data_IF_227978742820
#
_entry.id   IF_227978742820
#
_cell.length_a   1.000
_cell.length_b   1.000
_cell.length_c   1.000
_cell.angle_alpha   90.00
_cell.angle_beta   90.00
_cell.angle_gamma   90.00
#
_symmetry.space_group_name_H-M   'P 1'
#
loop_
_entity.id
_entity.type
_entity.pdbx_description
1 polymer ?
#
# COMPACT_ATOMS: atom_id res chain seq x y z
N UNK A 1 -8.80 4.89 0.67
CA UNK A 1 -7.58 4.38 0.81
C UNK A 1 -7.10 2.92 0.48
N UNK A 2 -6.85 2.73 -0.35
CA UNK A 2 -6.34 1.10 -0.94
C UNK A 2 -4.91 1.04 -0.58
N UNK A 3 -5.04 -0.20 0.60
CA UNK A 3 -3.44 -1.19 0.72
C UNK A 3 -3.84 -2.85 -0.22
N UNK A 4 -2.97 -2.49 -1.15
CA UNK A 4 -3.00 -3.84 -1.90
C UNK A 4 -1.44 -4.77 -1.24
N UNK A 5 -1.76 -5.54 -0.07
CA UNK A 5 -0.94 -6.73 0.50
C UNK A 5 -0.61 -7.67 -0.59
N UNK A 6 0.28 -7.59 -1.37
CA UNK A 6 0.50 -8.98 -2.25
C UNK A 6 1.19 -10.17 -1.32
N UNK A 7 -0.27 -10.41 -0.46
CA UNK A 7 -0.21 -12.00 -0.56
C UNK A 7 -0.10 -12.85 -1.24
N UNK A 8 -0.66 -12.43 -2.59
CA UNK A 8 -1.41 -13.11 -4.05
C UNK A 8 -0.48 -13.64 -4.86
N UNK A 9 0.96 -13.24 -4.91
CA UNK A 9 2.30 -13.55 -5.71
C UNK A 9 2.26 -15.03 -6.11
N UNK A 10 2.00 -15.89 -5.13
CA UNK A 10 2.16 -17.51 -5.28
C UNK A 10 1.04 -18.08 -6.26
N UNK A 11 0.13 -18.05 -5.61
CA UNK A 11 -0.93 -18.71 -5.59
C UNK A 11 -1.89 -18.45 -7.05
N UNK A 12 -2.11 -17.31 -7.09
CA UNK A 12 -2.82 -16.37 -8.28
C UNK A 12 -1.87 -17.04 -9.56
N UNK A 13 -0.64 -16.19 -9.83
CA UNK A 13 0.10 -16.47 -10.44
C UNK A 13 0.34 -17.54 -11.39
N UNK A 14 0.45 -18.76 -10.54
CA UNK A 14 0.65 -19.74 -10.89
C UNK A 14 -0.72 -20.52 -11.80
N UNK A 15 -1.61 -19.87 -11.64
CA UNK A 15 -2.99 -19.72 -12.48
C UNK A 15 -3.02 -19.14 -14.02
N UNK A 16 -2.76 -18.25 -13.84
CA UNK A 16 -3.16 -17.05 -15.26
C UNK A 16 -1.60 -17.71 -16.09
N UNK A 17 -0.60 -18.14 -15.20
CA UNK A 17 0.75 -18.49 -16.01
C UNK A 17 0.53 -20.42 -16.64
N UNK A 18 -0.45 -20.99 -16.56
CA UNK A 18 -0.30 -21.82 -16.98
C UNK A 18 -0.67 -22.34 -18.14
N UNK A 19 -0.76 -21.23 -19.38
CA UNK A 19 -0.47 -21.06 -20.56
C UNK A 19 0.60 -20.33 -21.38
N UNK A 20 1.60 -20.07 -20.78
CA UNK A 20 2.62 -19.54 -21.02
C UNK A 20 3.80 -19.91 -19.93
N UNK A 21 4.86 -20.51 -20.25
CA UNK A 21 6.03 -20.81 -19.91
C UNK A 21 6.83 -22.32 -19.35
N UNK A 22 7.51 -22.83 -20.42
CA UNK A 22 8.43 -24.35 -20.16
C UNK A 22 9.30 -23.07 -19.68
N UNK A 23 10.57 -23.57 -18.81
CA UNK A 23 12.07 -22.86 -18.64
C UNK A 23 11.93 -21.42 -18.38
N UNK A 24 12.28 -21.03 -16.86
CA UNK A 24 12.86 -19.74 -16.70
C UNK A 24 14.23 -20.35 -16.08
N UNK A 25 15.20 -20.21 -16.87
CA UNK A 25 16.66 -20.61 -16.54
C UNK A 25 16.98 -18.92 -15.81
N UNK A 26 17.62 -19.35 -14.43
CA UNK A 26 18.27 -18.70 -13.82
C UNK A 26 19.50 -17.46 -14.59
N UNK A 27 19.05 -15.91 -15.18
CA UNK A 27 19.78 -15.07 -15.46
C UNK A 27 21.08 -14.86 -14.21
N UNK A 28 22.12 -15.12 -14.46
CA UNK A 28 23.10 -15.00 -13.58
C UNK A 28 23.82 -13.39 -14.12
N UNK A 29 23.13 -12.53 -13.83
CA UNK A 29 23.69 -11.17 -14.13
C UNK A 29 25.24 -11.25 -13.24
N UNK A 30 26.11 -11.38 -13.87
CA UNK A 30 27.41 -10.76 -13.80
C UNK A 30 27.60 -9.54 -13.96
N UNK A 31 28.47 -8.55 -13.09
CA UNK A 31 28.28 -7.23 -12.67
C UNK A 31 27.54 -6.87 -11.38
N UNK A 32 27.37 -6.78 -11.01
CA UNK A 32 27.72 -6.18 -9.26
C UNK A 32 28.37 -6.74 -8.48
N UNK A 33 29.22 -5.85 -7.51
CA UNK A 33 29.89 -5.95 -6.68
C UNK A 33 29.35 -6.27 -5.60
N UNK A 34 28.53 -7.16 -4.54
CA UNK A 34 27.93 -7.83 -3.69
C UNK A 34 28.31 -6.59 -2.63
N UNK A 35 27.15 -6.02 -1.88
CA UNK A 35 27.68 -4.61 -0.94
C UNK A 35 27.75 -6.20 0.21
N UNK A 36 29.45 -5.92 0.63
CA UNK A 36 29.77 -6.52 1.64
C UNK A 36 29.27 -5.72 2.99
N UNK A 37 28.66 -6.60 3.80
CA UNK A 37 28.47 -6.13 5.31
C UNK A 37 29.61 -6.14 5.78
N UNK A 38 30.04 -5.14 5.76
CA UNK A 38 31.32 -4.36 6.24
C UNK A 38 30.79 -4.22 8.02
N UNK A 39 30.13 -5.43 8.77
CA UNK A 39 29.99 -5.38 10.61
C UNK A 39 31.26 -4.62 11.24
N UNK A 40 32.61 -4.71 10.19
CA UNK A 40 33.64 -4.57 11.59
C UNK A 40 33.72 -2.79 11.39
N UNK A 41 32.41 -2.42 11.55
CA UNK A 41 32.93 -0.95 11.95
C UNK A 41 31.08 -0.04 12.68
N UNK A 42 30.56 -0.98 12.87
CA UNK A 42 29.11 -0.34 13.41
C UNK A 42 28.24 0.48 12.67
N UNK A 43 28.12 0.09 11.55
CA UNK A 43 27.25 1.22 10.07
C UNK A 43 26.93 -0.10 9.44
N UNK A 44 25.93 0.15 8.32
CA UNK A 44 25.46 -0.39 7.27
C UNK A 44 24.95 0.72 6.07
N UNK A 45 25.72 0.06 5.09
CA UNK A 45 25.83 1.01 3.95
C UNK A 45 24.82 0.52 2.91
N UNK A 46 23.37 1.10 2.54
CA UNK A 46 22.12 0.80 1.79
C UNK A 46 22.03 1.94 0.86
N UNK A 47 21.89 1.82 -0.48
CA UNK A 47 21.74 2.24 -1.67
C UNK A 47 21.90 3.68 -1.59
N UNK A 48 24.03 3.64 -1.62
CA UNK A 48 24.33 4.95 -1.14
C UNK A 48 24.87 5.48 -0.35
N UNK A 49 23.93 5.24 0.73
CA UNK A 49 23.93 6.11 2.12
C UNK A 49 24.69 5.22 3.44
N UNK A 50 24.92 5.81 4.41
CA UNK A 50 25.37 4.86 5.58
C UNK A 50 24.82 5.08 6.76
N UNK A 51 24.42 4.17 7.71
CA UNK A 51 23.68 4.14 8.80
C UNK A 51 24.54 3.65 10.02
N UNK A 52 24.48 4.07 10.84
CA UNK A 52 24.89 3.71 11.93
C UNK A 52 24.14 2.57 13.26
N UNK A 53 24.45 1.57 13.33
CA UNK A 53 23.80 0.66 13.46
C UNK A 53 23.82 0.58 15.36
N UNK A 54 22.80 -0.15 15.71
CA UNK A 54 22.49 0.41 17.36
C UNK A 54 22.09 -1.11 17.94
N UNK A 55 21.63 -1.02 19.25
CA UNK A 55 20.64 -2.32 19.53
C UNK A 55 19.59 -2.89 19.17
N UNK A 56 18.77 -1.76 18.43
CA UNK A 56 18.02 -2.57 17.74
C UNK A 56 18.12 -3.06 15.91
N UNK A 57 19.31 -2.96 15.86
CA UNK A 57 19.52 -3.41 14.13
C UNK A 57 19.78 -4.96 13.94
N UNK A 58 18.57 -5.13 13.22
CA UNK A 58 18.43 -6.72 13.39
C UNK A 58 18.33 -6.97 11.23
N UNK A 59 18.58 -6.11 10.60
CA UNK A 59 18.71 -6.59 9.35
C UNK A 59 20.09 -8.09 8.86
N UNK A 60 19.34 -8.37 8.31
CA UNK A 60 20.35 -10.24 7.70
C UNK A 60 21.06 -9.54 6.40
N UNK A 61 22.54 -9.87 6.52
CA UNK A 61 23.21 -9.70 5.55
C UNK A 61 22.74 -10.47 3.72
N UNK A 62 21.96 -11.38 3.82
CA UNK A 62 21.13 -12.17 2.66
C UNK A 62 20.15 -11.41 2.66
N UNK A 63 19.97 -10.14 3.11
CA UNK A 63 18.58 -9.23 2.53
C UNK A 63 19.10 -8.24 1.55
N UNK A 64 20.56 -7.35 1.74
CA UNK A 64 20.91 -6.42 1.96
C UNK A 64 20.75 -6.78 0.17
N UNK A 65 21.31 -7.72 -0.75
CA UNK A 65 21.31 -7.39 -2.07
C UNK A 65 20.04 -7.95 -2.97
N UNK A 66 19.21 -7.90 -2.56
CA UNK A 66 17.59 -8.44 -2.48
C UNK A 66 17.11 -7.06 -2.44
N UNK A 67 17.34 -5.62 -1.05
CA UNK A 67 16.61 -4.62 -1.32
C UNK A 67 17.09 -3.54 -2.59
N UNK A 68 16.12 -2.97 -3.04
CA UNK A 68 16.15 -2.33 -4.13
C UNK A 68 16.14 -2.42 -5.51
N UNK A 69 16.06 -3.99 -5.80
CA UNK A 69 16.08 -4.80 -7.14
C UNK A 69 14.70 -4.09 -8.12
N UNK A 70 13.43 -3.63 -7.46
CA UNK A 70 12.49 -2.90 -8.16
C UNK A 70 12.05 -4.38 -9.06
N UNK A 71 11.48 -5.21 -8.69
CA UNK A 71 11.22 -6.56 -9.33
C UNK A 71 9.58 -5.70 -10.20
N UNK A 72 8.86 -4.58 -9.70
CA UNK A 72 7.46 -4.01 -10.14
C UNK A 72 8.26 -2.87 -11.17
N UNK A 73 9.29 -3.33 -11.22
CA UNK A 73 9.09 -1.68 -12.34
C UNK A 73 10.85 -2.61 -13.47
N UNK A 74 10.66 -4.05 -13.24
CA UNK A 74 11.06 -5.09 -14.54
C UNK A 74 10.52 -4.89 -15.36
N UNK A 75 10.93 -5.00 -16.67
CA UNK A 75 9.97 -5.15 -18.07
C UNK A 75 9.95 -6.89 -18.03
N UNK A 76 8.81 -7.00 -18.58
CA UNK A 76 7.86 -8.26 -18.57
C UNK A 76 8.07 -8.97 -17.43
N UNK A 77 8.82 -8.46 -16.48
CA UNK A 77 8.40 -9.41 -14.71
C UNK A 77 6.52 -9.40 -14.15
N UNK A 78 6.23 -10.52 -13.73
CA UNK A 78 4.76 -10.63 -13.55
C UNK A 78 4.38 -9.35 -12.75
N UNK A 79 5.26 -9.27 -11.86
CA UNK A 79 4.85 -7.72 -10.83
C UNK A 79 4.36 -6.53 -11.65
N UNK A 80 5.56 -6.33 -12.48
CA UNK A 80 5.85 -5.17 -13.25
C UNK A 80 4.20 -5.24 -14.59
N UNK A 81 3.83 -6.23 -14.91
CA UNK A 81 2.45 -6.49 -15.93
C UNK A 81 1.49 -6.51 -14.78
N UNK A 82 0.85 -7.07 -13.54
CA UNK A 82 -0.26 -6.58 -12.45
C UNK A 82 0.32 -4.60 -12.25
N UNK A 83 1.04 -4.39 -11.91
CA UNK A 83 1.44 -2.95 -11.85
C UNK A 83 0.49 -2.44 -13.46
N UNK A 84 1.14 -2.34 -14.04
CA UNK A 84 0.51 -2.36 -15.40
C UNK A 84 -0.53 -1.85 -15.60
N UNK A 85 -1.21 -2.98 -15.20
CA UNK A 85 -3.09 -3.55 -15.33
C UNK A 85 -3.33 -2.72 -14.65
N UNK A 86 -3.06 -2.28 -13.09
CA UNK A 86 -4.01 -1.50 -12.47
C UNK A 86 -3.87 -0.27 -12.76
N UNK A 87 -2.18 0.35 -13.39
CA UNK A 87 -2.01 1.79 -13.67
C UNK A 87 -3.22 1.76 -14.81
N UNK A 88 -3.18 1.08 -15.51
CA UNK A 88 -4.14 1.47 -16.50
C UNK A 88 -5.61 1.44 -16.23
N UNK A 89 -6.10 0.59 -15.28
CA UNK A 89 -7.53 0.56 -14.94
C UNK A 89 -7.58 2.21 -14.48
N UNK A 90 -6.50 2.83 -13.48
CA UNK A 90 -6.88 3.84 -12.73
C UNK A 90 -6.39 4.92 -13.82
N UNK A 91 -6.01 4.95 -15.23
CA UNK A 91 -5.84 5.75 -15.85
C UNK A 91 -7.31 5.86 -16.79
N UNK A 92 -7.67 4.55 -17.23
CA UNK A 92 -9.19 5.00 -17.60
C UNK A 92 -10.14 5.20 -16.72
N UNK A 93 -10.52 4.89 -15.74
CA UNK A 93 -11.63 5.33 -15.08
C UNK A 93 -11.48 6.45 -14.22
N UNK A 94 -10.61 7.13 -14.18
CA UNK A 94 -10.41 8.26 -13.21
C UNK A 94 -9.76 9.13 -14.20
N UNK A 95 -10.42 10.16 -14.92
CA UNK A 95 -9.89 11.40 -16.40
C UNK A 95 -10.53 12.13 -15.27
N UNK A 96 -9.63 13.22 -15.45
CA UNK A 96 -10.24 15.19 -15.22
C UNK A 96 -11.12 15.37 -16.57
N UNK A 97 -11.65 16.44 -16.24
CA UNK A 97 -12.85 17.00 -17.28
C UNK A 97 -12.00 17.17 -18.95
N UNK A 98 -10.50 17.23 -19.04
CA UNK A 98 -9.70 17.73 -19.86
C UNK A 98 -9.43 16.54 -20.52
N UNK A 99 -9.66 14.77 -20.05
CA UNK A 99 -9.85 13.87 -20.08
C UNK A 99 -8.04 13.02 -19.34
N UNK A 100 -7.26 13.55 -18.92
CA UNK A 100 -6.18 13.24 -17.80
C UNK A 100 -6.13 12.46 -17.09
N UNK A 101 -5.43 11.42 -16.86
CA UNK A 101 -5.27 10.37 -15.66
C UNK A 101 -5.38 11.71 -14.12
N UNK A 102 -5.97 11.03 -13.39
CA UNK A 102 -6.03 11.89 -12.26
C UNK A 102 -4.85 11.33 -11.38
N UNK A 103 -4.51 9.77 -11.28
CA UNK A 103 -3.67 9.82 -10.17
C UNK A 103 -2.07 9.51 -10.79
N UNK A 104 -1.58 10.52 -10.10
CA UNK A 104 0.32 10.30 -9.93
C UNK A 104 0.33 8.61 -10.13
N UNK A 105 1.87 8.30 -10.18
CA UNK A 105 1.99 7.13 -9.68
C UNK A 105 3.77 7.42 -9.72
N UNK A 106 3.77 6.59 -8.02
CA UNK A 106 5.48 6.74 -7.71
C UNK A 106 5.62 4.96 -7.47
N UNK A 107 6.66 4.98 -8.08
CA UNK A 107 7.28 2.99 -7.91
C UNK A 107 8.36 3.32 -7.56
N UNK A 108 9.22 4.10 -7.39
CA UNK A 108 10.32 4.93 -7.63
C UNK A 108 11.14 5.19 -5.85
N UNK A 109 10.35 5.24 -4.81
CA UNK A 109 10.44 5.38 -3.61
C UNK A 109 11.59 4.48 -2.72
N UNK A 110 12.51 5.22 -2.25
CA UNK A 110 13.50 4.33 -1.57
C UNK A 110 12.79 3.28 -0.74
N UNK A 111 13.18 2.10 -0.11
CA UNK A 111 12.52 1.94 0.49
C UNK A 111 12.92 2.04 2.46
N UNK A 112 14.05 2.20 2.49
CA UNK A 112 14.63 2.85 3.30
C UNK A 112 13.57 4.16 3.94
N UNK A 113 12.90 3.77 5.16
CA UNK A 113 12.02 4.67 6.03
C UNK A 113 12.83 5.64 7.02
N UNK A 114 11.79 6.68 7.68
CA UNK A 114 12.29 6.13 9.47
C UNK A 114 11.12 5.69 10.11
N UNK A 115 11.32 5.30 11.59
CA UNK A 115 9.81 4.79 12.50
C UNK A 115 8.52 5.55 12.03
N UNK A 116 9.00 7.46 12.17
CA UNK A 116 7.92 7.96 12.45
C UNK A 116 6.86 7.85 10.61
N UNK A 117 7.96 7.94 9.91
CA UNK A 117 7.01 7.74 8.57
C UNK A 117 6.10 5.95 8.34
N UNK A 118 7.03 4.79 9.02
CA UNK A 118 5.98 3.61 8.69
C UNK A 118 4.85 3.32 9.98
N UNK A 119 5.14 4.47 11.15
CA UNK A 119 4.33 4.14 12.24
C UNK A 119 3.15 5.06 12.45
N UNK A 120 4.35 6.32 13.12
CA UNK A 120 3.80 7.00 13.61
C UNK A 120 3.17 8.17 13.13
N UNK A 121 3.52 8.53 11.58
CA UNK A 121 2.24 9.27 10.54
C UNK A 121 1.01 8.55 10.59
N UNK A 122 0.72 7.35 10.73
CA UNK A 122 -0.19 5.99 10.64
C UNK A 122 -0.80 5.82 12.02
N UNK A 123 -0.80 6.52 13.05
CA UNK A 123 -0.90 6.57 14.07
C UNK A 123 -1.26 5.23 14.73
N UNK A 124 -0.22 4.45 14.09
CA UNK A 124 0.16 3.05 14.97
C UNK A 124 0.29 3.20 16.41
N UNK A 125 0.04 2.79 17.67
CA UNK A 125 0.45 3.02 19.25
C UNK A 125 1.80 2.44 19.04
N UNK A 126 2.60 3.16 20.05
CA UNK A 126 4.03 2.94 20.11
C UNK A 126 4.21 1.39 21.09
N UNK A 127 3.43 0.66 21.60
CA UNK A 127 3.08 -1.15 22.00
C UNK A 127 2.28 -1.32 20.90
N UNK A 128 2.13 -0.91 19.70
CA UNK A 128 1.56 -2.10 18.80
C UNK A 128 2.80 -3.30 18.03
N UNK A 129 2.02 -4.34 18.07
CA UNK A 129 2.56 -5.29 17.72
C UNK A 129 3.49 -5.22 16.28
N UNK A 130 2.91 -4.52 15.65
CA UNK A 130 3.89 -4.47 14.54
C UNK A 130 5.53 -4.01 14.52
N UNK A 131 4.96 -2.78 15.50
CA UNK A 131 6.69 -2.41 15.79
C UNK A 131 7.76 -3.74 16.87
N UNK A 132 7.43 -4.37 16.84
CA UNK A 132 8.03 -5.60 16.94
C UNK A 132 9.42 -5.90 16.79
N UNK A 133 10.04 -6.18 16.65
CA UNK A 133 12.26 -6.41 16.22
C UNK A 133 11.57 -7.76 15.72
N UNK A 134 10.81 -8.34 16.09
CA UNK A 134 10.49 -9.88 15.40
C UNK A 134 9.54 -9.40 14.13
N UNK A 135 9.06 -8.80 14.20
CA UNK A 135 7.94 -8.61 12.89
C UNK A 135 8.77 -7.41 11.68
N UNK A 136 9.32 -6.73 11.71
CA UNK A 136 9.96 -5.81 11.15
C UNK A 136 11.68 -5.81 10.96
N UNK A 137 12.44 -5.02 10.00
CA UNK A 137 13.69 -4.89 9.90
C UNK A 137 13.86 -4.27 9.84
N UNK A 138 14.92 -3.46 11.29
CA UNK A 138 15.15 -2.60 11.19
C UNK A 138 16.94 -2.29 11.25
N UNK A 139 17.18 -0.85 10.98
CA UNK A 139 18.76 -0.64 10.22
C UNK A 139 19.15 0.38 11.69
N UNK A 140 18.08 0.65 12.48
CA UNK A 140 18.56 1.20 13.56
C UNK A 140 17.40 1.98 14.14
N UNK A 141 17.27 2.49 15.61
CA UNK A 141 16.39 3.35 16.15
C UNK A 141 16.02 4.49 15.32
N UNK A 142 16.26 4.93 14.43
CA UNK A 142 15.53 5.98 13.47
C UNK A 142 14.89 5.27 12.38
N UNK A 143 15.68 4.36 11.82
CA UNK A 143 15.53 4.01 10.44
C UNK A 143 15.14 2.35 10.05
N UNK A 144 14.21 1.60 9.92
CA UNK A 144 13.47 0.90 8.88
C UNK A 144 13.95 0.57 7.46
N UNK A 145 13.79 -1.06 6.73
CA UNK A 145 12.53 -1.10 5.57
C UNK A 145 11.34 -1.01 5.92
N UNK A 146 10.57 -0.58 5.09
CA UNK A 146 9.32 -0.27 5.34
C UNK A 146 8.54 -1.39 5.32
N UNK A 147 7.37 -1.91 6.25
CA UNK A 147 6.86 -2.69 6.28
C UNK A 147 6.05 -3.29 5.19
N UNK A 148 5.20 -1.72 4.65
CA UNK A 148 4.07 -1.57 4.05
C UNK A 148 4.36 -0.07 3.28
N UNK A 149 3.90 -0.17 1.72
CA UNK A 149 3.58 1.21 1.15
C UNK A 149 3.12 2.28 2.36
N UNK A 150 2.10 2.16 2.66
CA UNK A 150 1.46 2.97 3.55
C UNK A 150 2.19 4.11 4.43
N UNK A 151 3.48 4.09 4.60
CA UNK A 151 4.65 4.73 5.03
C UNK A 151 5.08 5.98 3.98
N UNK A 152 4.43 5.81 2.77
CA UNK A 152 4.64 6.91 2.40
C UNK A 152 3.14 8.17 2.06
N UNK A 153 2.52 7.71 2.71
CA UNK A 153 0.89 8.52 2.37
C UNK A 153 1.36 9.61 3.27
N UNK A 154 1.43 10.02 4.42
CA UNK A 154 1.47 11.15 5.29
C UNK A 154 2.35 12.43 4.22
N UNK A 155 3.73 11.76 3.82
CA UNK A 155 4.31 12.74 3.10
C UNK A 155 4.14 13.49 2.01
N UNK A 156 3.40 12.23 1.11
CA UNK A 156 3.07 11.91 -0.45
C UNK A 156 1.48 13.57 -0.20
N UNK A 157 0.82 12.98 0.60
CA UNK A 157 -0.58 13.99 0.85
C UNK A 157 0.43 15.34 1.24
N UNK A 158 0.68 15.64 2.16
CA UNK A 158 1.78 17.11 2.39
C UNK A 158 2.42 17.61 1.39
N UNK A 159 2.91 16.81 0.31
CA UNK A 159 2.65 17.96 -1.10
C UNK A 159 1.86 18.24 -1.87
N UNK A 160 1.13 17.89 -1.21
CA UNK A 160 -0.64 18.66 -2.02
C UNK A 160 -0.99 17.43 -2.79
N UNK A 161 -0.23 16.32 -3.00
CA UNK A 161 -1.32 15.22 -3.76
C UNK A 161 -2.76 14.61 -3.42
N UNK A 162 -3.57 14.82 -4.31
CA UNK A 162 -5.06 14.44 -4.06
C UNK A 162 -4.99 13.08 -4.57
N UNK A 163 -4.19 12.38 -5.36
CA UNK A 163 -4.52 11.33 -6.27
C UNK A 163 -3.37 10.88 -6.81
N UNK A 164 -2.47 9.39 -6.04
CA UNK A 164 -1.88 8.85 -6.01
C UNK A 164 -1.52 7.56 -5.83
N UNK A 165 -0.95 6.54 -6.90
CA UNK A 165 -0.56 5.43 -6.47
C UNK A 165 0.95 5.01 -5.91
N UNK A 166 0.83 4.34 -5.36
CA UNK A 166 2.44 3.75 -4.39
C UNK A 166 2.65 2.41 -5.01
N UNK A 167 4.00 2.00 -5.72
CA UNK A 167 4.42 0.63 -6.04
C UNK A 167 5.51 0.47 -5.17
N UNK A 168 5.79 -0.32 -4.50
CA UNK A 168 6.82 -1.08 -4.23
C UNK A 168 7.54 -2.23 -3.50
N UNK A 169 8.73 -2.59 -3.26
CA UNK A 169 9.00 -4.02 -2.41
C UNK A 169 8.67 -3.27 -0.81
N UNK A 170 8.23 -4.38 -0.11
CA UNK A 170 8.06 -3.90 1.28
C UNK A 170 8.55 -5.31 2.00
N UNK A 171 9.02 -4.97 3.18
CA UNK A 171 9.99 -6.19 4.14
C UNK A 171 9.05 -6.44 5.50
N UNK A 172 9.42 -7.63 5.74
CA UNK A 172 8.57 -8.25 6.86
C UNK A 172 9.26 -9.62 7.25
N UNK A 173 9.66 -9.59 8.71
CA UNK A 173 10.16 -10.57 9.20
C UNK A 173 9.23 -11.73 9.41
N UNK A 174 9.25 -12.46 8.41
CA UNK A 174 8.11 -13.67 8.26
C UNK A 174 8.53 -15.37 8.30
N UNK A 175 8.13 -16.03 8.27
CA UNK A 175 8.18 -17.53 8.08
C UNK A 175 8.57 -17.57 6.37
N UNK A 176 8.91 -18.67 6.02
CA UNK A 176 9.51 -18.68 4.58
C UNK A 176 8.91 -19.89 4.48
N UNK A 177 7.50 -19.61 3.12
CA UNK A 177 6.93 -21.08 2.63
C UNK A 177 6.12 -20.26 1.46
N UNK A 178 5.07 -21.38 0.94
CA UNK A 178 4.96 -20.69 -0.29
C UNK A 178 4.06 -19.61 -0.40
N UNK A 179 3.19 -18.82 0.78
CA UNK A 179 3.10 -18.10 0.53
C UNK A 179 3.23 -16.75 1.39
N UNK A 180 4.68 -16.79 2.20
CA UNK A 180 5.69 -15.91 2.84
C UNK A 180 6.82 -16.26 2.39
N UNK A 181 7.26 -15.05 2.38
CA UNK A 181 8.70 -14.77 2.30
C UNK A 181 8.33 -13.37 2.52
N UNK A 182 10.27 -12.87 2.58
CA UNK A 182 10.77 -11.53 3.94
C UNK A 182 10.39 -10.33 2.65
N UNK A 183 10.37 -9.83 1.38
CA UNK A 183 10.33 -9.25 0.60
C UNK A 183 9.20 -9.33 -0.41
N UNK A 184 7.91 -9.13 -0.25
CA UNK A 184 6.88 -8.54 -1.08
C UNK A 184 6.75 -7.20 -1.87
N UNK A 185 5.72 -7.33 -2.35
CA UNK A 185 5.47 -5.80 -2.82
C UNK A 185 3.82 -5.16 -2.75
N UNK A 186 3.59 -3.95 -2.99
CA UNK A 186 2.49 -3.72 -2.63
C UNK A 186 2.16 -2.83 -3.58
N UNK A 187 0.75 -2.23 -3.78
CA UNK A 187 0.08 -1.10 -4.42
C UNK A 187 -0.48 -0.56 -3.13
N UNK A 188 -0.55 0.90 -3.20
CA UNK A 188 -1.23 2.13 -2.25
C UNK A 188 -1.89 2.91 -3.32
N UNK A 189 -3.03 2.88 -2.71
CA UNK A 189 -4.09 3.97 -3.60
C UNK A 189 -4.62 4.99 -2.93
N UNK A 190 -4.47 6.14 -2.88
CA UNK A 190 -4.92 7.43 -1.98
C UNK A 190 -5.85 8.07 -2.84
N UNK A 191 -7.41 8.77 -2.62
CA UNK A 191 -7.99 9.40 -3.19
C UNK A 191 -8.65 10.34 -2.13
N UNK A 192 -8.11 11.81 -2.56
CA UNK A 192 -8.78 12.81 -1.06
C UNK A 192 -9.70 13.50 -2.13
N UNK A 193 -10.65 14.20 -1.82
CA UNK A 193 -12.15 14.20 -1.66
C UNK A 193 -12.36 16.20 -1.23
N UNK A 194 -12.38 17.17 -1.80
CA UNK A 194 -13.12 17.78 -0.97
C UNK A 194 -14.43 18.35 -1.31
N UNK A 195 -15.40 19.22 -0.01
CA UNK A 195 -17.07 18.39 0.16
C UNK A 195 -17.35 19.10 -1.51
N UNK A 196 -16.82 19.92 -2.48
CA UNK A 196 -17.83 19.98 -3.77
C UNK A 196 -17.71 19.07 -4.05
N UNK A 197 -16.41 18.51 -4.53
CA UNK A 197 -15.95 17.24 -5.47
C UNK A 197 -16.59 15.76 -4.76
N UNK A 198 -16.97 15.24 -3.93
CA UNK A 198 -17.64 14.78 -3.48
C UNK A 198 -18.72 14.50 -3.76
N UNK A 199 -20.09 15.49 -3.27
CA UNK A 199 -21.29 15.69 -3.70
C UNK A 199 -21.34 15.73 -4.97
N UNK A 200 -20.72 16.53 -5.67
CA UNK A 200 -21.36 17.03 -7.18
C UNK A 200 -21.18 15.53 -7.70
N UNK A 201 -20.49 14.82 -7.45
CA UNK A 201 -20.60 13.15 -8.58
C UNK A 201 -22.05 12.15 -8.38
N UNK A 202 -23.09 12.74 -6.97
CA UNK A 202 -24.26 12.05 -6.82
C UNK A 202 -25.15 12.74 -7.51
N UNK A 203 -24.78 14.07 -8.34
CA UNK A 203 -25.89 14.75 -8.66
C UNK A 203 -27.14 14.83 -7.60
N UNK A 204 -26.59 14.87 -6.37
CA UNK A 204 -27.56 15.51 -4.86
C UNK A 204 -27.67 16.93 -5.14
N UNK A 205 -28.70 17.95 -5.02
CA UNK A 205 -29.04 19.16 -4.59
C UNK A 205 -29.10 19.73 -3.32
N UNK A 206 -28.02 20.09 -2.71
CA UNK A 206 -28.37 20.20 -0.47
C UNK A 206 -26.87 20.61 -0.33
N UNK A 207 -26.91 21.61 0.67
CA UNK A 207 -25.70 21.97 1.61
C UNK A 207 -25.50 20.62 2.15
N UNK A 208 -24.67 19.90 1.69
CA UNK A 208 -23.98 18.95 1.85
C UNK A 208 -22.96 19.09 2.70
N UNK A 209 -22.29 18.69 3.68
CA UNK A 209 -20.44 19.15 4.65
C UNK A 209 -20.06 17.59 4.31
N UNK A 210 -18.89 17.59 4.51
CA UNK A 210 -18.24 17.03 4.79
C UNK A 210 -17.90 15.92 6.50
N UNK A 211 -17.89 17.42 7.11
CA UNK A 211 -17.21 17.41 7.89
C UNK A 211 -18.83 17.99 9.43
N UNK A 212 -18.69 17.39 10.56
CA UNK A 212 -19.73 17.40 12.01
C UNK A 212 -18.85 17.02 12.93
N UNK A 213 -19.58 17.76 14.33
CA UNK A 213 -19.39 17.18 15.57
C UNK A 213 -19.70 16.38 15.94
N UNK A 214 -19.31 14.71 16.12
CA UNK A 214 -20.52 13.72 16.46
C UNK A 214 -19.52 12.98 16.84
N UNK A 215 -19.70 11.44 17.23
CA UNK A 215 -19.48 10.76 17.88
C UNK A 215 -18.52 9.56 17.49
N UNK A 216 -17.61 8.86 17.47
CA UNK A 216 -16.93 7.76 16.83
C UNK A 216 -18.41 6.30 17.09
N UNK A 217 -18.34 5.86 16.12
CA UNK A 217 -19.22 4.50 16.16
C UNK A 217 -18.41 3.65 14.69
N UNK A 218 -19.01 2.69 14.64
CA UNK A 218 -19.00 1.83 13.40
C UNK A 218 -18.73 1.70 12.77
N UNK A 219 -19.52 2.99 11.82
CA UNK A 219 -19.31 3.11 10.41
C UNK A 219 -19.05 4.57 10.63
N UNK A 220 -18.92 5.35 11.11
CA UNK A 220 -17.62 6.53 10.88
C UNK A 220 -17.06 7.31 12.06
N UNK A 221 -15.94 7.89 11.79
CA UNK A 221 -15.24 9.09 12.53
C UNK A 221 -16.04 10.17 13.60
N UNK A 222 -15.26 10.26 14.32
CA UNK A 222 -16.58 11.49 15.20
C UNK A 222 -16.60 12.97 14.45
N UNK A 223 -15.49 13.04 12.91
CA UNK A 223 -15.98 14.16 12.65
C UNK A 223 -16.13 13.83 11.08
N UNK A 224 -16.27 12.80 10.66
CA UNK A 224 -17.10 12.64 9.17
C UNK A 224 -18.98 12.95 9.39
N UNK A 225 -19.73 13.57 8.52
CA UNK A 225 -20.60 13.06 8.22
C UNK A 225 -21.11 11.72 7.71
N UNK A 226 -22.29 10.98 8.01
CA UNK A 226 -22.43 9.78 7.49
C UNK A 226 -22.91 10.24 6.48
N UNK A 227 -23.37 11.16 5.76
CA UNK A 227 -23.54 10.96 4.14
C UNK A 227 -22.26 11.13 3.70
N UNK A 228 -21.29 11.42 3.79
CA UNK A 228 -19.47 11.26 3.09
C UNK A 228 -19.66 10.00 3.55
N UNK A 229 -19.22 9.32 4.33
CA UNK A 229 -19.02 8.41 4.95
C UNK A 229 -19.50 7.36 3.73
N UNK A 230 -20.67 7.46 3.36
CA UNK A 230 -21.70 6.70 2.68
C UNK A 230 -21.61 6.71 1.16
N UNK A 231 -20.85 7.68 0.74
CA UNK A 231 -20.76 7.83 -0.74
C UNK A 231 -19.36 7.49 -1.06
N UNK A 232 -18.19 7.60 0.38
CA UNK A 232 -16.85 7.42 0.31
C UNK A 232 -16.51 5.63 -0.20
N UNK A 233 -17.19 5.07 0.95
CA UNK A 233 -17.69 3.85 1.21
C UNK A 233 -17.71 3.17 0.11
N UNK A 234 -19.39 3.31 -0.84
CA UNK A 234 -19.43 2.83 -2.04
C UNK A 234 -18.87 3.18 -3.03
N UNK A 235 -17.92 4.62 -3.21
CA UNK A 235 -17.21 4.73 -4.43
C UNK A 235 -15.94 3.63 -4.09
N UNK A 236 -15.21 3.40 -2.78
CA UNK A 236 -14.39 3.09 -2.67
C UNK A 236 -14.50 1.08 -3.19
N UNK A 237 -15.69 0.51 -2.72
CA UNK A 237 -16.16 -0.59 -2.68
C UNK A 237 -16.06 -1.01 -4.19
N UNK A 238 -17.07 -0.03 -4.96
CA UNK A 238 -17.07 -0.36 -6.46
C UNK A 238 -15.88 -0.20 -7.32
N UNK A 239 -15.24 1.05 -6.39
CA UNK A 239 -13.70 0.54 -7.34
C UNK A 239 -12.83 -0.25 -7.57
N UNK A 240 -12.73 -0.99 -6.07
CA UNK A 240 -11.94 -2.26 -5.72
C UNK A 240 -12.54 -3.44 -5.83
N UNK A 241 -13.73 -3.94 -6.02
CA UNK A 241 -14.59 -5.00 -6.82
C UNK A 241 -14.30 -4.91 -8.40
N UNK A 242 -14.94 -3.29 -8.90
CA UNK A 242 -14.28 -3.84 -10.49
C UNK A 242 -12.77 -3.69 -11.01
N UNK A 243 -11.79 -3.39 -10.16
CA UNK A 243 -10.31 -3.66 -10.32
C UNK A 243 -10.08 -5.54 -10.08
N UNK A 244 -10.80 -5.82 -9.16
CA UNK A 244 -10.80 -6.64 -9.10
C UNK A 244 -11.15 -7.97 -9.97
N UNK A 245 -12.58 -7.34 -11.05
CA UNK A 245 -13.04 -8.04 -11.89
C UNK A 245 -12.05 -7.58 -13.13
N UNK A 246 -11.61 -6.86 -12.83
CA UNK A 246 -10.20 -6.47 -14.41
C UNK A 246 -8.65 -7.50 -14.47
N UNK A 247 -8.57 -7.74 -12.90
CA UNK A 247 -7.60 -8.29 -12.78
C UNK A 247 -7.94 -9.94 -12.67
N UNK A 248 -8.82 -10.51 -12.04
CA UNK A 248 -8.95 -11.80 -12.08
C UNK A 248 -10.18 -12.46 -12.61
N UNK A 249 -11.17 -11.74 -13.44
CA UNK A 249 -11.74 -11.88 -14.70
C UNK A 249 -13.47 -11.25 -13.40
N UNK A 250 -14.70 -11.27 -14.73
CA UNK A 250 -15.66 -10.60 -14.09
C UNK A 250 -16.72 -11.96 -13.18
N UNK A 251 -16.36 -13.20 -13.37
CA UNK A 251 -16.84 -14.22 -12.81
C UNK A 251 -16.46 -14.50 -11.27
N UNK A 252 -15.23 -14.04 -10.88
CA UNK A 252 -14.31 -14.32 -9.26
C UNK A 252 -15.67 -13.62 -8.62
N UNK A 253 -15.74 -14.68 -7.36
CA UNK A 253 -16.49 -14.17 -6.26
C UNK A 253 -15.21 -13.31 -5.47
N UNK A 254 -16.55 -12.40 -4.95
CA UNK A 254 -15.72 -11.12 -3.69
C UNK A 254 -16.61 -11.37 -2.66
N UNK A 255 -15.72 -11.16 -1.46
CA UNK A 255 -16.97 -10.44 -0.33
C UNK A 255 -15.77 -9.61 0.41
N UNK A 256 -16.50 -8.46 1.17
CA UNK A 256 -16.09 -7.73 2.07
C UNK A 256 -16.01 -8.30 3.51
N UNK A 257 -14.93 -7.89 4.41
CA UNK A 257 -14.77 -8.30 5.47
C UNK A 257 -14.26 -6.97 6.62
N UNK A 258 -15.35 -6.60 7.63
CA UNK A 258 -14.62 -5.91 8.36
C UNK A 258 -13.87 -5.73 8.75
N UNK A 259 -12.72 -4.75 9.23
CA UNK A 259 -11.40 -4.81 9.69
C UNK A 259 -11.12 -4.19 10.38
N UNK A 260 -9.39 -3.13 10.93
CA UNK A 260 -9.26 -2.30 11.91
C UNK A 260 -7.77 -2.36 11.35
N UNK A 261 -7.69 -0.80 11.31
CA UNK A 261 -6.21 -0.19 10.79
C UNK A 261 -6.22 1.13 11.50
N UNK A 262 -5.31 1.45 11.78
CA UNK A 262 -4.85 2.77 12.89
C UNK A 262 -5.41 3.65 12.01
N UNK A 263 -4.94 3.79 10.89
CA UNK A 263 -5.15 4.90 10.04
C UNK A 263 -6.53 4.79 8.73
N UNK A 264 -7.70 4.28 9.29
CA UNK A 264 -8.14 4.33 8.55
C UNK A 264 -9.58 3.70 9.46
N UNK A 265 -11.25 4.31 9.48
CA UNK A 265 -12.53 3.74 9.92
C UNK A 265 -13.29 4.69 9.03
N UNK A 266 -14.47 3.73 8.61
CA UNK A 266 -14.42 2.50 8.76
C UNK A 266 -13.55 1.65 7.73
N UNK A 267 -13.09 0.48 8.39
CA UNK A 267 -11.87 -0.16 7.44
C UNK A 267 -12.77 -1.76 6.96
N UNK A 268 -11.65 -2.36 5.49
CA UNK A 268 -12.76 -3.53 5.25
C UNK A 268 -11.22 -4.24 5.01
N UNK A 269 -11.74 -5.51 4.61
CA UNK A 269 -10.57 -6.56 3.72
C UNK A 269 -11.45 -6.86 2.28
N UNK A 270 -10.61 -6.89 1.39
CA UNK A 270 -11.75 -7.69 0.06
C UNK A 270 -11.32 -9.23 -0.02
N UNK A 271 -11.79 -9.82 -0.12
CA UNK A 271 -11.30 -10.82 -0.30
C UNK A 271 -12.10 -11.59 -1.41
N UNK A 272 -11.51 -12.60 -2.43
CA UNK A 272 -11.51 -13.25 -3.50
C UNK A 272 -11.24 -15.21 -3.50
N UNK A 273 -12.47 -15.89 -4.10
CA UNK A 273 -12.50 -16.73 -3.65
C UNK A 273 -11.83 -17.87 -4.63
N UNK A 274 -10.67 -18.16 -4.14
CA UNK A 274 -9.74 -19.09 -5.06
C UNK A 274 -9.24 -20.59 -4.57
N UNK A 275 -9.46 -21.70 -5.64
CA UNK A 275 -9.39 -23.24 -5.50
C UNK A 275 -10.55 -23.50 -4.35
N UNK A 276 -11.58 -23.09 -3.97
CA UNK A 276 -12.57 -23.12 -2.49
C UNK A 276 -12.49 -22.21 -1.49
N UNK A 277 -11.20 -22.07 -0.99
CA UNK A 277 -11.18 -21.17 -0.37
C UNK A 277 -10.73 -19.39 -0.49
N UNK A 278 -11.43 -18.59 0.45
CA UNK A 278 -11.69 -17.12 0.57
C UNK A 278 -9.95 -16.49 0.69
N UNK A 279 -9.88 -15.43 -0.05
CA UNK A 279 -8.49 -15.24 0.29
C UNK A 279 -8.20 -13.70 0.24
N UNK A 280 -7.94 -13.15 1.54
CA UNK A 280 -7.37 -11.34 1.40
C UNK A 280 -6.55 -11.17 0.62
N UNK A 281 -7.28 -10.28 -0.67
CA UNK A 281 -5.94 -9.76 -1.49
C UNK A 281 -5.57 -7.99 -1.32
N UNK A 282 -6.50 -7.46 -0.11
CA UNK A 282 -5.93 -6.06 -0.15
C UNK A 282 -7.33 -5.62 1.04
N UNK A 283 -6.44 -4.45 1.83
CA UNK A 283 -7.03 -3.64 2.84
C UNK A 283 -7.25 -2.36 2.59
N UNK A 284 -8.65 -1.65 2.93
CA UNK A 284 -9.02 -0.34 2.45
C UNK A 284 -10.07 -0.16 3.68
N UNK A 285 -10.43 1.40 3.86
CA UNK A 285 -10.65 2.19 4.39
C UNK A 285 -11.08 3.59 4.04
N UNK A 286 -11.79 4.41 5.11
CA UNK A 286 -11.51 6.08 4.78
C UNK A 286 -10.53 6.20 5.75
N UNK A 287 -9.84 6.86 5.72
CA UNK A 287 -8.49 7.58 6.20
C UNK A 287 -8.87 8.47 7.27
N UNK A 288 -8.39 7.76 8.42
CA UNK A 288 -8.52 8.81 10.01
C UNK A 288 -7.89 10.27 9.38
N UNK A 289 -9.20 11.13 9.84
CA UNK A 289 -9.07 12.83 10.08
C UNK A 289 -7.51 13.11 10.53
N UNK A 290 -7.53 12.93 11.58
CA UNK A 290 -5.69 13.02 12.30
C UNK A 290 -4.54 12.87 11.73
N UNK A 291 -4.87 11.68 10.22
CA UNK A 291 -3.61 11.73 9.77
C UNK A 291 -3.67 13.11 8.27
N UNK A 292 -5.23 12.89 8.36
CA UNK A 292 -4.86 13.82 7.00
C UNK A 292 -4.86 15.40 7.74
N UNK A 293 -4.92 15.70 8.74
CA UNK A 293 -4.77 17.27 9.71
C UNK A 293 -3.49 16.98 9.91
N UNK A 294 -3.00 16.52 10.34
CA UNK A 294 -1.30 16.28 10.33
C UNK A 294 -0.80 16.51 9.19
N UNK A 295 -1.21 15.65 8.06
CA UNK A 295 -0.41 15.80 6.80
C UNK A 295 -0.37 17.59 5.60
N UNK A 296 -1.46 18.46 6.62
CA UNK A 296 -1.94 19.46 6.22
C UNK A 296 -3.71 19.71 4.79
N UNK A 297 -4.14 18.34 5.03
CA UNK A 297 -5.39 18.12 4.22
C UNK A 297 -6.46 17.91 4.91
N UNK A 298 -6.37 18.80 5.92
CA UNK A 298 -7.70 18.91 7.05
C UNK A 298 -8.57 19.53 6.40
N UNK A 299 -8.73 19.98 5.15
CA UNK A 299 -9.90 20.22 4.99
C UNK A 299 -10.46 19.24 3.70
N UNK A 300 -10.11 17.97 3.16
CA UNK A 300 -10.29 17.02 2.69
C UNK A 300 -10.68 15.60 3.63
N UNK A 301 -11.42 14.55 2.81
CA UNK A 301 -11.69 13.04 3.74
C UNK A 301 -11.41 12.33 2.22
N UNK A 302 -11.25 10.90 2.46
CA UNK A 302 -10.63 10.35 1.38
C UNK A 302 -10.63 8.58 2.27
#
# INVERSE_FOLDING_TARGET
MLFFGTKMICPVLHATLKHSLRRFQLIRCCYCTSPKLSEKNGTIELLGKTYKTDHVTNIRSSLIPKIGIGLHNMKHHPLNLLKRQIVDYFYKNFINRQKNPVFSVYDSISPVVTLHQNFDSLLVPEDHVSRKLSESFYLNSEYMLRAHTSSHQSDLIRTGLNAFLVFGDVYRRDTIDSSHYPIFHQAEGVRLYRGQELFSKMNITGDYQIFENGEKNETKQPLHTKEAVMILEHELKSTLENLAFELFGKDVETQWVDAYFPFTHPSWELEIKFQGEWLEVLGCGIMEQELLTAAGAGDQIG
#
